data_IF_523321605177
#
_entry.id   IF_523321605177
#
_cell.length_a   1.000
_cell.length_b   1.000
_cell.length_c   1.000
_cell.angle_alpha   90.00
_cell.angle_beta   90.00
_cell.angle_gamma   90.00
#
_symmetry.space_group_name_H-M   'P 1'
#
loop_
_entity.id
_entity.type
_entity.pdbx_description
1 polymer ?
#
# COMPACT_ATOMS: atom_id res chain seq x y z
N UNK A 1 20.67 6.22 11.23
CA UNK A 1 19.60 7.31 11.06
C UNK A 1 18.33 7.64 11.31
N UNK A 2 17.56 6.65 10.54
CA UNK A 2 16.00 6.57 10.94
C UNK A 2 15.39 5.90 12.43
N UNK A 3 16.32 5.41 13.08
CA UNK A 3 16.10 4.83 14.77
C UNK A 3 16.21 6.12 15.32
N UNK A 4 17.41 7.22 15.18
CA UNK A 4 17.11 8.62 16.31
C UNK A 4 16.16 9.31 16.37
N UNK A 5 15.47 9.58 14.49
CA UNK A 5 14.58 10.48 14.22
C UNK A 5 12.94 9.69 15.13
N UNK A 6 12.86 8.61 14.70
CA UNK A 6 11.49 7.60 15.21
C UNK A 6 11.66 7.11 17.14
N UNK A 7 13.20 7.44 17.81
CA UNK A 7 12.95 8.16 19.25
C UNK A 7 12.68 9.46 19.34
N UNK A 8 12.62 10.69 18.77
CA UNK A 8 13.08 12.23 19.25
C UNK A 8 11.40 12.16 18.85
N UNK A 9 10.75 11.88 18.08
CA UNK A 9 9.17 11.95 17.84
C UNK A 9 8.28 11.18 18.36
N UNK A 10 8.89 9.91 19.19
CA UNK A 10 8.45 9.52 19.96
C UNK A 10 7.90 9.88 21.41
N UNK A 11 9.68 10.66 21.50
CA UNK A 11 9.49 11.43 22.79
C UNK A 11 8.84 13.10 23.02
N UNK A 12 8.67 13.63 21.68
CA UNK A 12 8.29 14.67 21.45
C UNK A 12 6.50 14.23 21.68
N UNK A 13 6.15 13.32 21.37
CA UNK A 13 4.70 12.89 21.12
C UNK A 13 3.84 13.07 22.51
N UNK A 14 5.54 12.00 23.14
CA UNK A 14 4.97 12.11 25.19
C UNK A 14 5.00 13.17 25.92
N UNK A 15 5.69 14.45 25.34
CA UNK A 15 5.55 15.34 25.96
C UNK A 15 4.50 16.30 25.74
N UNK A 16 4.21 16.11 24.49
CA UNK A 16 2.81 17.00 23.74
C UNK A 16 1.42 16.35 24.65
N UNK A 17 1.38 14.66 25.16
CA UNK A 17 0.05 14.16 25.50
C UNK A 17 0.25 14.50 26.79
N UNK A 18 1.53 14.97 28.01
CA UNK A 18 1.39 15.37 29.01
C UNK A 18 1.25 16.65 29.41
N UNK A 19 0.70 17.42 28.59
CA UNK A 19 0.49 19.25 28.40
C UNK A 19 -1.26 19.27 27.97
N UNK A 20 -1.90 19.48 29.15
CA UNK A 20 -3.45 19.88 28.97
C UNK A 20 -3.43 21.02 27.91
N UNK A 21 -4.76 20.65 27.15
CA UNK A 21 -4.81 21.85 25.93
C UNK A 21 -5.24 23.41 26.35
N UNK A 22 -5.48 22.94 27.47
CA UNK A 22 -5.61 24.66 28.22
C UNK A 22 -4.43 25.43 29.22
N UNK A 23 -3.37 25.04 29.09
CA UNK A 23 -2.05 25.67 29.68
C UNK A 23 -0.97 26.14 28.45
N UNK A 24 -1.59 27.50 28.34
CA UNK A 24 -0.83 28.56 27.59
C UNK A 24 0.52 28.57 27.96
N UNK A 25 1.20 28.54 29.11
CA UNK A 25 2.18 28.85 29.72
C UNK A 25 3.20 27.05 29.67
N UNK A 26 2.61 26.23 29.90
CA UNK A 26 3.51 24.81 29.71
C UNK A 26 3.56 24.58 28.26
N UNK A 27 2.50 25.06 27.47
CA UNK A 27 2.89 24.65 26.17
C UNK A 27 4.45 25.49 25.28
N UNK A 28 4.39 26.81 25.84
CA UNK A 28 5.39 27.66 25.22
C UNK A 28 6.77 27.05 25.75
N UNK A 29 6.75 26.71 26.69
CA UNK A 29 7.83 25.76 27.86
C UNK A 29 8.20 24.59 27.01
N UNK A 30 7.07 24.02 26.49
CA UNK A 30 7.19 22.72 25.39
C UNK A 30 7.72 22.68 24.52
N UNK A 31 7.15 23.52 23.56
CA UNK A 31 8.02 24.39 21.95
C UNK A 31 8.85 24.38 22.19
N UNK A 32 10.13 25.47 23.14
CA UNK A 32 11.39 26.09 23.66
C UNK A 32 11.78 24.64 23.32
N UNK A 33 11.25 24.07 24.71
CA UNK A 33 12.00 22.24 24.59
C UNK A 33 12.42 21.28 23.62
N UNK A 34 10.96 21.33 22.90
CA UNK A 34 10.92 20.77 21.61
C UNK A 34 11.96 21.40 20.69
N UNK A 35 11.96 22.43 20.39
CA UNK A 35 13.31 23.09 19.35
C UNK A 35 14.62 23.13 20.11
N UNK A 36 15.12 22.81 21.38
CA UNK A 36 16.13 22.67 21.75
C UNK A 36 16.78 21.58 21.32
N UNK A 37 15.72 20.03 21.52
CA UNK A 37 16.00 19.15 21.36
C UNK A 37 16.12 18.38 19.95
N UNK A 38 15.52 19.68 18.31
CA UNK A 38 15.70 18.97 17.40
C UNK A 38 17.27 19.98 17.03
N UNK A 39 17.11 21.31 17.54
CA UNK A 39 18.95 21.99 17.31
C UNK A 39 20.03 20.83 17.96
N UNK A 40 19.83 20.57 18.86
CA UNK A 40 20.84 19.48 19.67
C UNK A 40 21.27 18.09 18.82
N UNK A 41 20.08 17.62 17.93
CA UNK A 41 20.10 16.47 17.56
C UNK A 41 20.64 17.22 15.60
N UNK A 42 19.80 17.75 15.22
CA UNK A 42 21.23 18.32 14.11
C UNK A 42 22.09 18.44 13.88
N UNK A 43 23.06 18.71 14.94
CA UNK A 43 23.80 19.83 15.43
C UNK A 43 24.90 18.62 16.26
N UNK A 44 24.69 17.57 16.74
CA UNK A 44 24.85 15.87 16.75
C UNK A 44 24.92 15.35 15.05
N UNK A 45 24.01 15.06 14.32
CA UNK A 45 24.54 14.53 13.00
C UNK A 45 25.27 15.43 11.99
N UNK A 46 25.44 16.79 12.17
CA UNK A 46 26.50 17.29 11.75
C UNK A 46 27.98 16.99 12.08
N UNK A 47 28.46 17.27 13.34
CA UNK A 47 29.32 16.60 13.73
C UNK A 47 30.03 14.70 13.50
N UNK A 48 28.93 13.95 13.58
CA UNK A 48 28.74 12.68 13.02
C UNK A 48 29.17 13.05 11.91
N UNK A 49 28.71 13.75 10.75
CA UNK A 49 28.94 13.67 9.10
C UNK A 49 30.30 13.95 9.18
N UNK A 50 31.13 14.87 9.63
CA UNK A 50 31.49 15.37 9.42
C UNK A 50 33.18 14.70 10.02
N UNK A 51 32.78 13.86 11.29
CA UNK A 51 33.63 12.81 11.46
C UNK A 51 34.17 11.86 10.66
N UNK A 52 32.82 11.11 9.90
CA UNK A 52 32.88 10.35 9.31
C UNK A 52 33.44 10.52 7.94
N UNK A 53 33.38 11.78 7.46
CA UNK A 53 34.38 12.50 6.24
C UNK A 53 35.75 12.58 6.52
N UNK A 54 36.22 12.50 7.78
CA UNK A 54 37.79 13.08 8.13
C UNK A 54 37.65 11.51 8.36
N UNK A 55 37.35 10.34 9.03
CA UNK A 55 37.66 9.17 8.64
C UNK A 55 37.92 8.64 7.44
N UNK A 56 36.87 8.96 6.48
CA UNK A 56 37.11 8.17 5.30
C UNK A 56 38.13 8.98 4.51
N UNK A 57 38.22 10.54 4.42
CA UNK A 57 40.00 10.66 3.95
C UNK A 57 40.98 10.20 5.00
N UNK A 58 41.14 9.59 5.99
CA UNK A 58 42.27 9.24 6.96
C UNK A 58 42.85 7.74 6.02
N UNK A 59 41.15 6.88 6.05
CA UNK A 59 41.11 5.77 5.54
C UNK A 59 41.96 5.69 3.81
N UNK A 60 41.65 6.89 3.26
CA UNK A 60 42.16 6.74 1.66
C UNK A 60 43.27 7.18 1.98
N UNK A 61 44.17 7.77 2.82
CA UNK A 61 45.50 8.13 3.00
C UNK A 61 46.28 6.60 3.52
N UNK A 62 45.85 5.81 4.37
CA UNK A 62 46.49 4.38 5.00
C UNK A 62 46.35 3.24 3.86
N UNK A 63 45.24 3.07 3.15
CA UNK A 63 45.36 2.83 1.70
C UNK A 63 46.74 3.46 0.72
N UNK A 64 46.50 4.60 0.33
CA UNK A 64 47.78 5.27 -0.38
C UNK A 64 49.07 4.86 -0.09
N UNK A 65 49.49 4.27 1.38
CA UNK A 65 50.68 3.50 1.24
C UNK A 65 50.87 2.45 1.74
N UNK A 66 50.07 1.45 1.23
CA UNK A 66 49.91 0.16 0.97
C UNK A 66 50.23 -0.64 -0.52
N UNK A 67 50.10 0.48 -1.43
CA UNK A 67 50.54 0.11 -3.28
C UNK A 67 51.81 0.82 -3.24
N UNK A 68 52.93 1.32 -2.07
CA UNK A 68 54.26 1.73 -3.02
C UNK A 68 55.06 0.67 -2.85
N UNK A 69 54.58 -0.36 -3.42
CA UNK A 69 55.87 -1.39 -3.56
C UNK A 69 56.11 -2.08 -4.81
N UNK A 70 54.85 -1.84 -6.11
CA UNK A 70 54.99 -2.07 -7.28
C UNK A 70 54.81 -1.53 -8.73
N UNK A 71 56.11 -0.19 -8.48
CA UNK A 71 56.35 0.55 -9.78
C UNK A 71 57.69 1.12 -10.02
N UNK A 72 58.79 0.35 -9.95
CA UNK A 72 59.92 0.03 -10.42
C UNK A 72 59.96 0.07 -12.47
N UNK A 73 60.81 1.24 -12.82
CA UNK A 73 60.97 0.95 -14.15
C UNK A 73 59.97 1.73 -15.24
N UNK A 74 59.70 2.63 -15.58
CA UNK A 74 59.81 3.46 -17.18
C UNK A 74 60.36 4.75 -16.88
N UNK A 75 61.63 5.62 -16.93
CA UNK A 75 62.42 6.64 -16.91
C UNK A 75 61.72 7.10 -18.27
N UNK A 76 61.36 8.83 -17.99
CA UNK A 76 61.62 9.80 -18.55
C UNK A 76 60.35 10.31 -19.77
N UNK A 77 59.08 11.12 -19.03
CA UNK A 77 58.85 12.72 -19.06
C UNK A 77 57.60 13.19 -18.61
N UNK A 78 58.54 13.97 -17.83
CA UNK A 78 58.03 14.95 -16.80
C UNK A 78 57.16 15.92 -17.89
N UNK A 79 55.70 16.17 -18.03
CA UNK A 79 54.88 17.19 -17.47
C UNK A 79 53.36 16.94 -18.00
N UNK A 80 52.66 17.36 -16.37
CA UNK A 80 51.40 17.39 -16.69
C UNK A 80 50.25 16.65 -16.81
N UNK A 81 49.78 15.68 -15.62
CA UNK A 81 48.60 14.84 -15.40
C UNK A 81 47.39 16.18 -14.93
N UNK A 82 46.57 16.97 -16.27
CA UNK A 82 45.42 17.40 -16.28
C UNK A 82 44.42 16.73 -15.64
N UNK A 83 44.21 16.54 -14.04
CA UNK A 83 43.14 15.90 -13.66
C UNK A 83 41.72 16.62 -14.42
N UNK A 84 40.86 15.56 -15.54
CA UNK A 84 39.41 15.83 -16.09
C UNK A 84 38.47 16.29 -15.08
N UNK A 85 38.35 18.41 -14.95
CA UNK A 85 37.37 18.28 -14.45
C UNK A 85 36.17 18.17 -14.99
N UNK A 86 35.96 17.48 -14.34
CA UNK A 86 34.55 16.95 -14.18
C UNK A 86 33.28 18.09 -15.01
N UNK A 87 32.73 18.34 -15.23
CA UNK A 87 31.55 19.35 -15.94
C UNK A 87 30.56 19.64 -15.13
N UNK A 88 30.36 20.63 -14.44
CA UNK A 88 29.04 20.72 -13.73
C UNK A 88 27.77 19.53 -14.41
N UNK A 89 27.86 19.74 -15.89
CA UNK A 89 26.68 18.77 -16.37
C UNK A 89 26.57 16.75 -16.09
N UNK A 90 27.84 16.98 -15.85
CA UNK A 90 28.41 15.46 -15.71
C UNK A 90 28.16 15.26 -14.18
N UNK A 91 28.78 15.84 -13.34
CA UNK A 91 28.11 15.92 -11.54
C UNK A 91 26.56 15.73 -11.86
N UNK A 92 26.12 16.41 -12.57
CA UNK A 92 24.04 16.67 -12.50
C UNK A 92 23.91 15.10 -12.63
N UNK A 93 24.26 14.45 -13.77
CA UNK A 93 24.17 13.31 -14.36
C UNK A 93 24.07 12.17 -13.57
N UNK A 94 25.09 12.31 -12.86
CA UNK A 94 25.86 11.73 -11.95
C UNK A 94 24.79 11.21 -10.55
N UNK A 95 24.64 12.42 -9.59
CA UNK A 95 23.90 12.65 -8.79
C UNK A 95 22.17 12.23 -9.00
N UNK A 96 21.69 12.17 -10.43
CA UNK A 96 20.47 11.85 -11.00
C UNK A 96 20.73 10.54 -10.89
N UNK A 97 21.75 9.36 -11.30
CA UNK A 97 21.66 8.32 -11.44
C UNK A 97 21.85 7.48 -10.17
N UNK A 98 22.66 8.33 -9.38
CA UNK A 98 22.79 7.94 -7.80
C UNK A 98 21.32 7.89 -7.40
N UNK A 99 20.47 8.81 -7.51
CA UNK A 99 19.10 9.21 -6.66
C UNK A 99 18.53 7.72 -7.32
N UNK A 100 18.22 7.79 -8.68
CA UNK A 100 17.50 7.00 -9.86
C UNK A 100 18.22 5.18 -9.32
N UNK A 101 19.65 4.65 -9.03
CA UNK A 101 19.90 3.72 -8.40
C UNK A 101 19.82 3.60 -7.02
N UNK A 102 19.54 4.22 -5.84
CA UNK A 102 19.16 4.35 -4.21
C UNK A 102 17.63 4.21 -4.95
N UNK A 103 17.27 5.06 -5.24
CA UNK A 103 15.38 4.37 -5.78
C UNK A 103 14.98 2.94 -6.25
N UNK A 104 15.93 2.04 -6.99
CA UNK A 104 15.43 0.93 -7.55
C UNK A 104 16.30 0.01 -6.76
N UNK A 105 17.41 0.53 -5.44
CA UNK A 105 18.29 -0.54 -4.83
C UNK A 105 16.56 -0.52 -3.56
N UNK A 106 16.80 0.68 -3.34
CA UNK A 106 15.01 0.53 -2.56
C UNK A 106 13.81 -0.15 -3.03
N UNK A 107 13.16 -0.10 -3.88
CA UNK A 107 12.34 -0.94 -4.10
C UNK A 107 12.77 -2.01 -4.57
N UNK A 108 13.89 -2.95 -4.96
CA UNK A 108 14.08 -3.99 -4.62
C UNK A 108 14.48 -4.87 -3.46
N UNK A 109 14.94 -3.82 -2.74
CA UNK A 109 14.80 -4.05 -1.03
C UNK A 109 13.38 -4.14 -0.26
N UNK A 110 12.83 -3.85 -1.01
CA UNK A 110 11.04 -3.85 -0.22
C UNK A 110 10.37 -5.07 -1.22
N UNK A 111 10.79 -5.25 -2.82
CA UNK A 111 10.48 -6.44 -3.21
C UNK A 111 10.61 -7.58 -2.60
N UNK A 112 12.21 -8.02 -2.07
CA UNK A 112 12.52 -9.07 -1.39
C UNK A 112 11.76 -9.36 0.25
N UNK A 113 11.42 -7.90 0.54
CA UNK A 113 10.98 -8.53 1.96
C UNK A 113 9.09 -8.62 1.66
N UNK A 114 9.05 -7.80 0.23
CA UNK A 114 7.63 -8.65 0.10
C UNK A 114 7.56 -9.91 -0.46
N UNK A 115 8.64 -10.70 -1.05
CA UNK A 115 8.36 -11.93 -1.79
C UNK A 115 8.23 -13.06 0.09
N UNK A 116 8.47 -12.75 1.13
CA UNK A 116 8.04 -12.92 2.03
C UNK A 116 6.82 -13.03 3.01
N UNK A 117 6.75 -11.22 1.97
CA UNK A 117 5.17 -11.05 3.37
C UNK A 117 3.73 -11.17 2.71
N UNK A 118 3.19 -11.62 3.91
CA UNK A 118 1.62 -11.83 4.00
C UNK A 118 1.10 -11.49 2.83
N UNK A 119 1.13 -10.55 1.86
CA UNK A 119 0.42 -10.18 0.71
C UNK A 119 0.95 -11.54 -0.63
N UNK A 120 2.24 -12.20 -0.32
CA UNK A 120 2.68 -12.60 -1.17
C UNK A 120 2.26 -14.32 -1.45
N UNK A 121 2.33 -14.36 0.03
CA UNK A 121 1.66 -15.82 0.72
C UNK A 121 0.11 -15.67 0.10
N UNK A 122 -0.70 -14.68 0.65
CA UNK A 122 -1.64 -14.53 0.04
C UNK A 122 -2.26 -14.69 -1.30
N UNK A 123 -1.39 -14.01 -2.15
CA UNK A 123 -1.40 -13.93 -3.45
C UNK A 123 -0.94 -15.36 -4.20
N UNK A 124 -0.06 -16.26 -3.81
CA UNK A 124 0.37 -17.26 -4.24
C UNK A 124 -0.98 -18.00 -3.58
N UNK A 125 -1.58 -18.78 -2.55
CA UNK A 125 -2.50 -19.64 -2.08
C UNK A 125 -3.91 -19.17 -3.14
N UNK A 126 -4.42 -18.09 -3.11
CA UNK A 126 -5.60 -17.49 -3.71
C UNK A 126 -4.93 -17.98 -5.70
N UNK A 127 -3.89 -17.74 -5.82
CA UNK A 127 -3.80 -18.39 -7.58
C UNK A 127 -3.73 -19.76 -7.91
N UNK A 128 -3.26 -20.40 -6.58
CA UNK A 128 -3.45 -22.18 -6.48
C UNK A 128 -4.98 -22.49 -6.66
N UNK A 129 -5.97 -21.89 -5.58
CA UNK A 129 -6.91 -22.20 -5.30
C UNK A 129 -7.80 -22.05 -6.58
N UNK A 130 -7.75 -20.51 -7.07
CA UNK A 130 -8.54 -20.39 -8.79
C UNK A 130 -7.76 -21.55 -9.62
N UNK A 131 -6.53 -21.74 -9.90
CA UNK A 131 -5.83 -22.29 -10.83
C UNK A 131 -6.95 -24.03 -10.81
N UNK A 132 -7.00 -24.32 -9.76
CA UNK A 132 -7.37 -25.62 -9.60
C UNK A 132 -8.94 -25.39 -10.00
N UNK A 133 -9.85 -24.42 -10.10
CA UNK A 133 -11.11 -24.00 -11.06
C UNK A 133 -11.07 -23.44 -12.25
N UNK A 134 -9.86 -23.83 -13.12
CA UNK A 134 -9.35 -23.11 -14.21
C UNK A 134 -9.68 -21.30 -14.58
N UNK A 135 -9.26 -20.55 -13.52
CA UNK A 135 -9.56 -19.53 -12.95
C UNK A 135 -8.34 -19.16 -12.53
N UNK A 136 -7.95 -17.42 -12.94
CA UNK A 136 -6.93 -16.41 -12.33
C UNK A 136 -7.67 -15.34 -11.51
N UNK A 137 -7.01 -14.71 -11.23
CA UNK A 137 -7.10 -13.19 -10.49
C UNK A 137 -7.02 -11.97 -11.73
N UNK A 138 -8.02 -11.23 -11.61
CA UNK A 138 -8.39 -10.26 -12.29
C UNK A 138 -8.22 -8.79 -11.52
N UNK A 139 -6.84 -8.37 -11.58
CA UNK A 139 -6.51 -7.27 -11.02
C UNK A 139 -7.49 -5.95 -11.18
N UNK A 140 -8.10 -5.90 -10.23
CA UNK A 140 -9.03 -4.65 -10.19
C UNK A 140 -8.32 -2.97 -9.78
N UNK A 141 -8.63 -1.77 -10.13
CA UNK A 141 -7.80 -0.91 -9.46
C UNK A 141 -8.54 -0.42 -8.04
N UNK A 142 -7.26 0.17 -6.90
CA UNK A 142 -7.79 0.43 -5.41
C UNK A 142 -8.51 1.40 -5.35
N UNK A 143 -9.36 2.14 -6.05
CA UNK A 143 -9.95 3.57 -5.89
C UNK A 143 -11.42 3.73 -5.02
N UNK A 144 -11.39 2.24 -3.89
CA UNK A 144 -12.58 2.55 -2.84
C UNK A 144 -13.71 1.82 -3.93
N UNK A 145 -13.75 1.81 -4.90
CA UNK A 145 -14.64 1.21 -5.65
C UNK A 145 -15.06 -0.34 -5.81
N UNK A 146 -13.61 -0.95 -5.67
CA UNK A 146 -13.31 -2.37 -6.05
C UNK A 146 -14.22 -3.51 -6.18
N UNK A 147 -14.78 -3.44 -5.10
CA UNK A 147 -16.13 -4.79 -4.78
C UNK A 147 -17.25 -4.42 -5.91
N UNK A 148 -17.45 -3.17 -6.05
CA UNK A 148 -18.68 -3.00 -7.23
C UNK A 148 -17.74 -3.02 -8.39
N UNK A 149 -17.01 -2.89 -9.00
CA UNK A 149 -16.03 -2.62 -10.30
C UNK A 149 -15.55 -4.07 -10.55
N UNK A 150 -15.54 -5.15 -9.22
CA UNK A 150 -15.12 -6.66 -9.32
C UNK A 150 -16.40 -6.93 -10.13
N UNK A 151 -17.31 -6.76 -9.20
CA UNK A 151 -18.95 -7.04 -9.77
C UNK A 151 -19.59 -6.80 -11.44
N UNK A 152 -18.99 -5.31 -11.46
CA UNK A 152 -19.30 -4.77 -12.67
C UNK A 152 -18.47 -5.53 -13.73
N UNK A 153 -17.01 -5.93 -13.19
CA UNK A 153 -16.51 -6.85 -14.35
C UNK A 153 -16.98 -8.71 -14.75
N UNK A 154 -17.38 -8.88 -13.67
CA UNK A 154 -17.79 -10.26 -14.05
C UNK A 154 -19.20 -10.11 -14.81
N UNK A 155 -20.04 -9.05 -14.64
CA UNK A 155 -21.26 -8.64 -15.57
C UNK A 155 -21.01 -8.28 -16.65
N UNK A 156 -20.40 -8.25 -17.61
CA UNK A 156 -19.45 -8.00 -18.72
C UNK A 156 -19.96 -8.77 -20.08
N UNK A 157 -19.79 -10.08 -19.25
CA UNK A 157 -20.53 -11.06 -20.38
C UNK A 157 -22.10 -11.38 -20.45
N UNK A 158 -22.72 -10.45 -19.52
CA UNK A 158 -24.09 -10.80 -19.58
C UNK A 158 -24.76 -8.70 -20.16
N UNK A 159 -25.06 -8.76 -21.34
CA UNK A 159 -25.55 -7.69 -22.37
C UNK A 159 -26.25 -6.68 -21.35
N UNK A 160 -26.24 -6.48 -20.51
CA UNK A 160 -26.82 -5.63 -19.15
C UNK A 160 -26.27 -4.71 -19.10
N UNK A 161 -26.43 -3.22 -18.69
CA UNK A 161 -25.65 -1.65 -18.68
C UNK A 161 -25.47 -1.62 -16.96
N UNK A 162 -25.09 -2.58 -16.30
CA UNK A 162 -24.41 -2.70 -14.90
C UNK A 162 -23.34 -1.70 -15.17
N UNK A 163 -23.39 -0.63 -14.24
CA UNK A 163 -22.31 0.34 -13.96
C UNK A 163 -22.01 0.20 -12.65
N UNK A 164 -20.61 0.56 -12.07
CA UNK A 164 -20.43 1.26 -10.66
C UNK A 164 -21.59 1.70 -9.57
N UNK A 165 -21.80 3.18 -10.42
CA UNK A 165 -22.86 4.28 -10.16
C UNK A 165 -24.55 3.11 -10.12
N UNK A 166 -24.52 2.58 -10.87
CA UNK A 166 -26.03 1.50 -11.02
C UNK A 166 -25.79 0.90 -10.20
N UNK A 167 -25.06 -0.08 -9.73
CA UNK A 167 -24.95 -0.84 -8.97
C UNK A 167 -25.21 -0.61 -7.33
N UNK A 168 -24.04 0.37 -6.86
CA UNK A 168 -24.31 1.91 -5.85
C UNK A 168 -25.61 1.83 -5.68
N UNK A 169 -26.12 2.35 -6.43
CA UNK A 169 -27.73 3.13 -6.39
C UNK A 169 -28.36 2.04 -6.32
N UNK A 170 -28.24 0.84 -6.54
CA UNK A 170 -29.79 0.15 -6.43
C UNK A 170 -29.27 -0.77 -5.01
N UNK A 171 -28.07 -0.84 -4.89
CA UNK A 171 -27.72 -1.57 -3.16
C UNK A 171 -28.03 -0.24 -1.85
N UNK A 172 -28.41 0.79 -2.20
CA UNK A 172 -28.69 1.70 -1.36
C UNK A 172 -29.57 1.55 -1.30
N UNK A 173 -30.70 1.90 -2.52
CA UNK A 173 -32.43 1.42 -2.63
C UNK A 173 -32.91 0.32 -1.86
N UNK A 174 -32.20 -0.92 -2.24
CA UNK A 174 -32.31 -2.17 -1.78
C UNK A 174 -32.43 -1.90 -0.16
N UNK A 175 -31.51 -1.81 0.44
CA UNK A 175 -30.79 -1.58 2.00
C UNK A 175 -32.26 -0.70 2.32
N UNK A 176 -32.28 0.38 2.30
CA UNK A 176 -33.81 1.35 2.53
C UNK A 176 -34.71 0.66 2.48
N UNK A 177 -35.40 -0.10 1.48
CA UNK A 177 -36.86 -0.25 1.30
C UNK A 177 -36.93 -1.90 2.02
N UNK A 178 -35.44 -2.46 2.32
CA UNK A 178 -35.62 -3.45 3.24
C UNK A 178 -34.77 -3.29 4.79
N UNK A 179 -34.95 -2.01 5.16
CA UNK A 179 -34.29 -1.26 6.53
C UNK A 179 -34.05 -2.44 7.57
N UNK A 180 -35.50 -3.39 8.10
CA UNK A 180 -35.27 -4.35 9.43
C UNK A 180 -34.22 -5.68 9.00
N UNK A 181 -33.72 -6.03 7.62
CA UNK A 181 -33.34 -7.01 7.00
C UNK A 181 -31.54 -6.17 7.36
N UNK A 182 -31.21 -5.53 7.58
CA UNK A 182 -30.43 -4.45 7.30
C UNK A 182 -29.59 -4.24 8.63
N UNK A 183 -30.54 -3.48 9.26
CA UNK A 183 -30.32 -2.83 10.48
C UNK A 183 -29.46 -3.56 11.74
N UNK A 184 -29.83 -4.38 11.77
CA UNK A 184 -29.02 -5.34 13.04
C UNK A 184 -27.47 -5.59 13.04
N UNK A 185 -27.44 -5.27 11.94
CA UNK A 185 -25.73 -5.48 11.79
C UNK A 185 -24.95 -4.46 11.31
N UNK A 186 -25.74 -2.87 11.69
CA UNK A 186 -24.76 -2.16 11.55
C UNK A 186 -24.96 -1.24 13.07
N UNK A 187 -23.83 -1.15 13.52
CA UNK A 187 -23.46 -0.24 14.97
C UNK A 187 -22.37 0.57 14.83
N UNK A 188 -23.19 1.33 15.69
CA UNK A 188 -21.47 2.83 15.93
C UNK A 188 -20.78 2.53 16.41
N UNK A 189 -19.33 2.78 15.78
CA UNK A 189 -18.27 2.22 16.28
C UNK A 189 -17.53 3.09 17.60
N UNK A 190 -18.12 4.15 17.97
CA UNK A 190 -18.08 5.34 19.14
C UNK A 190 -18.50 4.25 20.38
N UNK A 191 -20.43 4.63 20.13
CA UNK A 191 -20.92 3.56 20.72
C UNK A 191 -21.34 2.42 21.59
N UNK A 192 -21.47 1.22 20.07
CA UNK A 192 -21.42 0.02 20.00
C UNK A 192 -22.84 -0.20 20.47
N UNK A 193 -23.68 1.15 20.05
CA UNK A 193 -25.12 0.90 19.62
C UNK A 193 -25.61 0.36 18.13
N UNK A 194 -26.47 -0.61 17.83
CA UNK A 194 -26.92 -0.09 16.77
C UNK A 194 -27.57 1.21 15.72
N UNK A 195 -27.38 1.18 14.75
CA UNK A 195 -27.33 2.62 13.95
C UNK A 195 -28.49 3.21 14.30
N UNK A 196 -29.02 4.76 14.31
CA UNK A 196 -30.45 5.28 14.35
C UNK A 196 -31.19 5.22 12.90
N UNK A 197 -32.43 5.49 12.79
CA UNK A 197 -32.94 5.64 11.34
C UNK A 197 -31.92 6.30 10.45
N UNK A 198 -31.78 7.67 11.10
CA UNK A 198 -30.86 8.82 10.58
C UNK A 198 -29.29 7.98 9.96
N UNK A 199 -28.75 7.46 10.49
CA UNK A 199 -27.26 6.65 10.81
C UNK A 199 -27.73 5.72 9.95
N UNK A 200 -28.59 5.19 9.39
CA UNK A 200 -28.30 4.10 8.70
C UNK A 200 -28.92 4.71 7.39
N UNK A 201 -29.93 5.88 7.73
CA UNK A 201 -30.07 6.34 5.73
C UNK A 201 -28.86 6.98 5.32
N UNK A 202 -28.52 7.70 6.42
CA UNK A 202 -27.11 8.15 5.85
C UNK A 202 -25.95 7.53 5.21
N UNK A 203 -26.07 6.03 6.16
CA UNK A 203 -24.88 4.85 5.70
C UNK A 203 -25.57 4.39 3.96
N UNK A 204 -26.52 4.62 3.83
CA UNK A 204 -27.59 4.34 2.35
C UNK A 204 -26.81 5.22 1.36
N UNK A 205 -26.84 6.46 1.69
CA UNK A 205 -26.66 7.66 0.81
C UNK A 205 -24.26 8.04 0.71
N UNK A 206 -24.17 7.92 1.58
CA UNK A 206 -22.96 7.39 1.51
C UNK A 206 -22.41 6.29 0.27
N UNK A 207 -23.09 5.16 0.42
CA UNK A 207 -23.02 4.03 -0.18
C UNK A 207 -23.43 4.24 -2.09
N UNK A 208 -24.30 4.95 -2.01
CA UNK A 208 -24.57 5.81 -3.53
C UNK A 208 -23.65 6.66 -4.16
N UNK A 209 -23.66 7.90 -2.98
CA UNK A 209 -23.05 8.80 -3.49
C UNK A 209 -21.43 9.03 -3.27
N UNK A 210 -20.73 7.96 -2.69
CA UNK A 210 -19.15 8.16 -2.40
C UNK A 210 -18.67 7.11 -2.68
N UNK A 211 -16.94 6.71 -2.43
CA UNK A 211 -16.41 5.51 -2.48
C UNK A 211 -16.18 4.48 -0.82
N UNK A 212 -17.23 4.62 -0.12
CA UNK A 212 -17.75 4.17 0.68
C UNK A 212 -17.08 2.51 0.04
N UNK A 213 -16.45 1.86 1.38
CA UNK A 213 -16.28 1.11 0.81
C UNK A 213 -17.46 -0.87 1.04
N UNK A 214 -17.72 -1.50 0.35
CA UNK A 214 -18.82 -2.03 0.21
C UNK A 214 -17.98 -3.41 0.99
N UNK A 215 -18.92 -4.18 1.56
CA UNK A 215 -18.50 -5.80 2.26
C UNK A 215 -19.98 -6.94 2.19
N UNK A 216 -20.14 -7.68 3.28
CA UNK A 216 -20.87 -8.59 3.28
C UNK A 216 -22.36 -8.02 2.90
N UNK A 217 -22.71 -6.90 3.99
CA UNK A 217 -24.14 -6.33 3.82
C UNK A 217 -24.45 -6.18 2.11
N UNK A 218 -23.65 -5.27 1.49
CA UNK A 218 -23.64 -4.84 0.16
C UNK A 218 -23.60 -6.11 -0.97
N UNK A 219 -22.78 -7.13 -0.52
CA UNK A 219 -22.86 -8.17 -1.41
C UNK A 219 -24.47 -8.96 -1.06
N UNK A 220 -25.16 -9.18 -0.02
CA UNK A 220 -26.52 -9.44 -0.11
C UNK A 220 -27.49 -8.87 0.05
N UNK A 221 -27.32 -7.40 -0.54
CA UNK A 221 -28.53 -6.59 -1.26
C UNK A 221 -28.33 -7.03 -2.87
N UNK A 222 -26.88 -6.62 -3.35
CA UNK A 222 -26.44 -7.10 -4.73
C UNK A 222 -26.53 -8.58 -5.35
N UNK A 223 -26.25 -9.44 -4.25
CA UNK A 223 -26.94 -10.87 -4.71
C UNK A 223 -28.81 -10.78 -4.94
N UNK A 224 -29.19 -10.49 -4.03
CA UNK A 224 -30.61 -9.91 -4.37
C UNK A 224 -31.26 -9.46 -5.36
N UNK A 225 -30.52 -8.02 -5.62
CA UNK A 225 -30.77 -7.21 -6.87
C UNK A 225 -30.65 -7.84 -8.45
N UNK A 226 -29.32 -8.68 -8.10
CA UNK A 226 -28.75 -9.41 -9.53
C UNK A 226 -29.69 -10.92 -9.54
N UNK A 227 -30.40 -11.46 -8.50
CA UNK A 227 -31.04 -13.00 -8.46
C UNK A 227 -30.08 -14.03 -9.00
N UNK A 228 -28.33 -13.32 -8.24
CA UNK A 228 -27.42 -14.50 -8.69
C UNK A 228 -27.00 -14.66 -7.55
N UNK A 229 -26.27 -16.06 -7.26
CA UNK A 229 -25.65 -15.91 -6.33
C UNK A 229 -23.77 -15.18 -6.22
N UNK A 230 -23.44 -15.06 -5.01
CA UNK A 230 -21.84 -14.49 -5.19
C UNK A 230 -21.11 -15.00 -4.89
N UNK A 231 -20.04 -15.77 -4.87
CA UNK A 231 -19.01 -16.35 -3.92
C UNK A 231 -17.92 -15.20 -3.81
N UNK A 232 -17.38 -15.22 -2.49
CA UNK A 232 -15.78 -14.79 -2.34
C UNK A 232 -14.91 -15.79 -1.50
N UNK A 233 -14.15 -15.74 -2.79
CA UNK A 233 -12.63 -16.31 -2.47
C UNK A 233 -11.54 -16.12 -1.87
N UNK A 234 -11.09 -16.83 -0.72
CA UNK A 234 -10.27 -15.65 0.29
C UNK A 234 -9.18 -16.97 1.18
N UNK A 235 -8.35 -16.54 1.48
CA UNK A 235 -7.06 -17.59 1.54
C UNK A 235 -7.28 -18.10 2.60
N UNK A 236 -7.82 -17.52 4.33
CA UNK A 236 -7.05 -18.29 5.58
C UNK A 236 -9.09 -19.05 5.74
N UNK A 237 -9.82 -18.65 4.67
CA UNK A 237 -11.38 -19.45 5.07
C UNK A 237 -11.68 -20.43 3.79
N UNK A 238 -13.05 -20.92 4.02
CA UNK A 238 -13.83 -21.60 2.66
C UNK A 238 -14.33 -20.17 2.23
N UNK A 239 -14.46 -20.30 0.68
CA UNK A 239 -15.26 -19.35 0.02
C UNK A 239 -16.82 -19.13 0.62
N UNK A 240 -17.21 -18.33 1.04
CA UNK A 240 -18.28 -17.30 1.34
C UNK A 240 -19.16 -16.78 0.44
N UNK A 241 -19.99 -17.91 0.31
CA UNK A 241 -21.37 -17.81 -0.58
C UNK A 241 -22.36 -16.83 -0.20
N UNK A 242 -22.67 -15.69 -0.96
CA UNK A 242 -23.61 -15.02 -0.65
C UNK A 242 -25.26 -15.36 -1.89
N UNK A 243 -26.42 -15.16 -1.10
CA UNK A 243 -27.55 -15.87 -2.25
C UNK A 243 -27.77 -17.02 -2.55
N UNK A 244 -27.31 -18.06 -1.67
CA UNK A 244 -27.77 -19.48 -1.91
C UNK A 244 -28.97 -19.66 -2.26
N UNK A 245 -29.99 -19.15 -1.97
CA UNK A 245 -31.26 -18.79 -2.28
C UNK A 245 -31.44 -18.92 -4.43
N UNK A 246 -30.46 -18.81 -4.51
CA UNK A 246 -30.78 -18.13 -6.49
C UNK A 246 -29.86 -19.26 -6.67
N UNK A 247 -30.77 -19.60 -7.88
CA UNK A 247 -29.56 -20.65 -9.01
C UNK A 247 -29.08 -20.02 -10.17
N UNK A 248 -28.37 -20.30 -9.87
CA UNK A 248 -27.36 -19.97 -11.61
C UNK A 248 -25.58 -20.25 -11.49
N UNK A 249 -25.35 -19.60 -12.59
CA UNK A 249 -23.45 -19.15 -12.34
C UNK A 249 -23.04 -18.44 -11.12
N UNK A 250 -22.40 -18.62 -10.35
CA UNK A 250 -22.31 -17.86 -9.24
C UNK A 250 -21.04 -16.31 -9.77
N UNK A 251 -21.23 -15.30 -9.72
CA UNK A 251 -20.49 -13.98 -9.58
C UNK A 251 -19.51 -14.61 -8.76
N UNK A 252 -18.08 -14.54 -8.85
CA UNK A 252 -17.25 -14.96 -7.99
C UNK A 252 -15.87 -13.68 -8.05
N UNK A 253 -15.93 -13.61 -7.12
CA UNK A 253 -15.02 -12.77 -6.19
C UNK A 253 -13.62 -13.16 -5.96
N UNK A 254 -12.47 -12.40 -5.55
CA UNK A 254 -11.37 -12.07 -4.91
C UNK A 254 -11.37 -11.47 -3.65
N UNK A 255 -11.23 -12.07 -2.52
CA UNK A 255 -11.07 -11.24 -1.43
C UNK A 255 -9.36 -10.89 -0.84
N UNK A 256 -8.62 -10.42 -0.98
CA UNK A 256 -7.33 -10.37 -0.36
C UNK A 256 -7.41 -9.17 0.83
N UNK A 257 -6.49 -9.26 2.35
CA UNK A 257 -6.49 -8.56 3.29
C UNK A 257 -5.90 -7.83 3.36
N UNK A 258 -4.12 -8.52 2.19
CA UNK A 258 -2.93 -7.50 2.10
C UNK A 258 -2.86 -6.98 0.88
N UNK A 259 -3.92 -7.31 0.36
CA UNK A 259 -3.50 -6.78 -1.23
C UNK A 259 -2.54 -5.19 -1.31
N UNK A 260 -3.05 -4.58 -0.77
CA UNK A 260 -2.17 -2.86 -0.68
C UNK A 260 -1.97 -2.40 0.66
N UNK A 261 -1.74 -1.15 0.52
CA UNK A 261 -1.08 -0.43 2.04
C UNK A 261 -1.75 -0.41 2.98
N UNK A 262 -3.34 -0.14 2.23
CA UNK A 262 -4.35 0.15 3.19
C UNK A 262 -5.35 -1.46 3.18
N UNK A 263 -4.48 -2.37 2.88
CA UNK A 263 -5.34 -3.53 3.68
C UNK A 263 -6.37 -3.92 2.68
N UNK A 264 -7.96 -4.44 3.18
CA UNK A 264 -8.58 -5.01 2.26
C UNK A 264 -9.23 -4.75 1.00
N UNK A 265 -9.04 -5.44 -0.07
CA UNK A 265 -9.42 -5.62 -1.57
C UNK A 265 -10.00 -6.78 -2.40
N UNK A 266 -11.01 -6.21 -3.07
CA UNK A 266 -11.56 -7.31 -3.70
C UNK A 266 -11.09 -6.84 -5.30
N UNK A 267 -11.37 -8.28 -6.03
CA UNK A 267 -10.58 -8.93 -7.19
C UNK A 267 -11.80 -9.11 -7.82
N UNK A 268 -11.97 -9.21 -9.60
CA UNK A 268 -11.87 -10.18 -9.96
C UNK A 268 -11.47 -11.25 -10.55
N UNK A 269 -11.76 -12.64 -11.09
CA UNK A 269 -11.45 -13.17 -11.81
C UNK A 269 -11.58 -13.41 -12.82
N UNK A 270 -11.10 -14.16 -13.85
CA UNK A 270 -11.05 -14.37 -15.73
C UNK A 270 -10.44 -16.01 -15.37
N UNK A 271 -11.39 -16.09 -16.86
CA UNK A 271 -10.69 -17.49 -17.37
C UNK A 271 -9.25 -17.75 -17.22
N UNK A 272 -8.61 -18.86 -16.38
CA UNK A 272 -6.76 -19.39 -16.96
C UNK A 272 -6.56 -19.17 -18.56
N UNK A 273 -5.89 -18.22 -19.31
CA UNK A 273 -5.28 -18.39 -20.65
C UNK A 273 -4.40 -19.28 -20.23
N UNK A 274 -4.01 -20.50 -20.87
CA UNK A 274 -3.11 -21.68 -21.30
C UNK A 274 -1.79 -20.66 -22.33
N UNK A 275 -0.85 -20.11 -21.21
CA UNK A 275 0.16 -19.33 -22.13
C UNK A 275 1.10 -20.93 -22.25
N UNK A 276 0.56 -21.51 -22.78
CA UNK A 276 1.27 -22.67 -23.45
C UNK A 276 0.93 -23.47 -24.99
N UNK A 277 1.09 -22.13 -25.83
CA UNK A 277 1.47 -22.30 -27.41
C UNK A 277 1.73 -21.06 -28.34
N UNK A 278 2.61 -20.76 -27.57
CA UNK A 278 3.54 -19.94 -28.37
C UNK A 278 5.26 -19.98 -28.77
N UNK A 279 5.56 -21.15 -28.70
CA UNK A 279 7.12 -21.34 -29.02
C UNK A 279 7.14 -22.99 -29.79
N UNK A 280 6.67 -22.94 -31.04
CA UNK A 280 6.72 -23.83 -32.42
C UNK A 280 5.51 -23.48 -33.86
N UNK A 281 6.82 -23.15 -34.63
CA UNK A 281 6.78 -22.62 -35.80
C UNK A 281 7.47 -22.11 -36.54
#
# INVERSE_FOLDING_TARGET
>A
MSYCTNALTAKIQGMKNAVPKNDKRRRKQLADEVARLEAELEQKHTEELKQLKEASLEQNKLDSVADGVANLELEGLEQHIQHPRISKAQKRREKKAALEKEREERIAEAEIENLTGARHLESQKLASLLAARHLEIKQIPSDGHCMYRAIEDQLKDHQNSWTVATLRNQTAKYMQSHFDDFLPFLTNPSTGDMYSREEFEKYCDDIANTAAWGGQLELRALSHILQTPIEVVQMDSPPITVGEEYSGKPIILVYMRHAYGLGEHYNSVKLLTDTATENGS
#
